data_IF_164112531340
#
_entry.id   IF_164112531340
#
_cell.length_a   1.000
_cell.length_b   1.000
_cell.length_c   1.000
_cell.angle_alpha   90.00
_cell.angle_beta   90.00
_cell.angle_gamma   90.00
#
_symmetry.space_group_name_H-M   'P 1'
#
loop_
_entity.id
_entity.type
_entity.pdbx_description
1 polymer ?
#
# COMPACT_ATOMS: atom_id res chain seq x y z
N UNK A 1 -20.47 -47.87 53.25
CA UNK A 1 -21.78 -47.16 54.49
C UNK A 1 -21.14 -45.75 54.97
N UNK A 2 -22.02 -45.02 54.22
CA UNK A 2 -22.55 -43.45 54.84
C UNK A 2 -21.49 -42.29 53.91
N UNK A 3 -22.75 -42.19 52.93
CA UNK A 3 -23.59 -41.34 52.44
C UNK A 3 -22.87 -39.64 52.26
N UNK A 4 -22.57 -39.44 51.42
CA UNK A 4 -23.49 -37.78 50.78
C UNK A 4 -23.72 -36.60 51.24
N UNK A 5 -22.81 -36.10 50.73
CA UNK A 5 -23.45 -34.48 50.79
C UNK A 5 -23.06 -33.48 49.56
N UNK A 6 -23.94 -33.54 48.53
CA UNK A 6 -24.10 -32.70 47.21
C UNK A 6 -24.08 -31.12 47.99
N UNK A 7 -23.25 -29.82 47.53
CA UNK A 7 -23.58 -28.62 47.76
C UNK A 7 -23.88 -27.94 46.69
N UNK A 8 -24.94 -27.64 45.75
CA UNK A 8 -25.24 -27.00 45.20
C UNK A 8 -25.54 -25.62 45.22
N UNK A 9 -24.52 -24.82 44.57
CA UNK A 9 -24.13 -23.57 44.69
C UNK A 9 -24.25 -23.07 43.70
N UNK A 10 -25.29 -21.44 43.25
CA UNK A 10 -26.61 -21.46 42.30
C UNK A 10 -25.78 -20.05 41.46
N UNK A 11 -25.80 -20.65 40.36
CA UNK A 11 -25.19 -19.51 39.02
C UNK A 11 -26.05 -17.99 39.33
N UNK A 12 -25.90 -16.90 39.91
CA UNK A 12 -26.31 -16.21 40.09
C UNK A 12 -25.48 -14.92 39.24
N UNK A 13 -24.30 -15.15 39.01
CA UNK A 13 -23.88 -13.86 38.68
C UNK A 13 -23.38 -14.10 37.39
N UNK A 14 -23.71 -14.71 36.40
CA UNK A 14 -23.47 -14.99 34.63
C UNK A 14 -24.68 -14.00 33.65
N UNK A 15 -25.34 -13.28 34.58
CA UNK A 15 -26.13 -12.84 33.91
C UNK A 15 -26.58 -11.14 34.15
N UNK A 16 -25.86 -10.56 35.18
CA UNK A 16 -25.61 -9.22 35.08
C UNK A 16 -24.37 -8.88 33.86
N UNK A 17 -23.43 -9.61 33.69
CA UNK A 17 -22.38 -9.11 32.88
C UNK A 17 -22.73 -9.00 31.62
N UNK A 18 -24.06 -9.19 30.85
CA UNK A 18 -24.06 -9.22 29.44
C UNK A 18 -25.09 -8.15 29.24
N UNK A 19 -25.32 -7.38 30.15
CA UNK A 19 -25.78 -6.37 29.87
C UNK A 19 -25.51 -4.62 30.23
N UNK A 20 -24.17 -4.86 30.44
CA UNK A 20 -23.73 -3.18 30.20
C UNK A 20 -22.53 -3.49 29.08
N UNK A 21 -23.03 -3.99 27.68
CA UNK A 21 -22.34 -3.80 26.81
C UNK A 21 -23.29 -2.99 25.24
N UNK A 22 -23.65 -2.72 25.70
CA UNK A 22 -24.32 -1.88 24.06
C UNK A 22 -24.42 -0.22 24.63
N UNK A 23 -23.70 0.36 25.19
CA UNK A 23 -24.11 2.09 25.49
C UNK A 23 -22.17 2.53 25.13
N UNK A 24 -22.18 2.25 24.45
CA UNK A 24 -21.07 2.96 23.43
C UNK A 24 -21.98 4.13 22.45
N UNK A 25 -21.67 5.44 22.63
CA UNK A 25 -22.11 5.60 22.19
C UNK A 25 -21.61 5.75 20.75
N UNK A 26 -22.20 5.69 19.82
CA UNK A 26 -21.71 6.28 18.37
C UNK A 26 -21.29 7.71 18.36
N UNK A 27 -20.00 7.79 18.80
CA UNK A 27 -19.81 9.11 19.17
C UNK A 27 -19.22 9.83 17.12
N UNK A 28 -20.76 10.49 17.08
CA UNK A 28 -20.15 11.28 15.62
C UNK A 28 -18.59 11.83 15.74
N UNK A 29 -17.75 10.94 15.10
CA UNK A 29 -15.95 10.93 15.05
C UNK A 29 -15.84 12.09 13.82
N UNK A 30 -16.25 13.66 14.27
CA UNK A 30 -15.23 14.55 13.20
C UNK A 30 -14.23 14.43 12.35
N UNK A 31 -14.48 13.50 11.25
CA UNK A 31 -13.83 13.73 10.07
C UNK A 31 -12.91 14.23 9.65
N UNK A 32 -12.12 14.50 10.13
CA UNK A 32 -10.76 15.39 10.14
C UNK A 32 -9.55 14.41 9.23
N UNK A 33 -9.08 15.29 8.04
CA UNK A 33 -7.86 14.39 7.50
C UNK A 33 -6.73 13.49 8.16
N UNK A 34 -6.04 14.43 9.72
CA UNK A 34 -5.38 13.33 10.33
C UNK A 34 -5.85 12.51 11.22
N UNK A 35 -7.20 12.41 11.62
CA UNK A 35 -8.20 11.39 12.07
C UNK A 35 -8.11 10.04 11.12
N UNK A 36 -8.51 10.40 9.92
CA UNK A 36 -8.90 9.55 8.93
C UNK A 36 -7.13 8.75 8.87
N UNK A 37 -6.14 9.64 8.41
CA UNK A 37 -5.20 8.81 8.51
C UNK A 37 -4.74 7.89 9.67
N UNK A 38 -4.99 8.35 10.60
CA UNK A 38 -4.39 7.71 12.07
C UNK A 38 -5.68 6.44 12.12
N UNK A 39 -6.70 6.57 12.06
CA UNK A 39 -7.61 5.11 11.57
C UNK A 39 -6.91 4.34 10.32
N UNK A 40 -6.45 5.45 9.54
CA UNK A 40 -5.73 4.19 8.00
C UNK A 40 -4.45 3.62 8.35
N UNK A 41 -3.92 4.27 9.17
CA UNK A 41 -2.31 3.06 9.40
C UNK A 41 -2.67 2.14 10.63
N UNK A 42 -3.92 2.39 10.96
CA UNK A 42 -4.16 1.02 11.83
C UNK A 42 -5.13 0.05 11.57
N UNK A 43 -5.63 -0.03 10.01
CA UNK A 43 -6.65 -0.65 9.34
C UNK A 43 -6.64 -0.63 7.89
N UNK A 44 -5.59 0.03 7.67
CA UNK A 44 -5.50 0.00 6.29
C UNK A 44 -4.48 -1.79 5.45
N UNK A 45 -5.73 -2.46 4.86
CA UNK A 45 -5.06 -4.39 4.44
C UNK A 45 -4.25 -3.90 3.48
N UNK A 46 -3.70 -3.05 2.87
CA UNK A 46 -2.81 -2.57 1.95
C UNK A 46 -1.05 -2.53 2.73
N UNK A 47 -1.27 -1.76 3.98
CA UNK A 47 -0.15 -1.64 5.00
C UNK A 47 -0.16 -2.51 5.88
N UNK A 48 -1.11 -3.01 6.33
CA UNK A 48 -1.06 -4.17 6.93
C UNK A 48 -0.13 -5.52 5.97
N UNK A 49 -0.61 -5.92 4.96
CA UNK A 49 0.30 -6.68 4.10
C UNK A 49 1.56 -6.41 3.80
N UNK A 50 1.81 -5.24 3.65
CA UNK A 50 3.21 -4.55 3.38
C UNK A 50 4.05 -4.72 4.64
N UNK A 51 3.47 -4.56 5.78
CA UNK A 51 4.13 -4.72 7.16
C UNK A 51 4.43 -6.32 7.22
N UNK A 52 3.45 -6.99 6.90
CA UNK A 52 3.35 -8.88 7.10
C UNK A 52 4.58 -9.71 6.55
N UNK A 53 4.68 -8.71 4.91
CA UNK A 53 5.78 -8.68 4.22
C UNK A 53 7.07 -8.57 4.55
N UNK A 54 7.43 -7.46 4.97
CA UNK A 54 8.57 -7.03 6.11
C UNK A 54 9.04 -7.89 7.02
N UNK A 55 7.80 -8.18 7.91
CA UNK A 55 8.27 -9.27 8.97
C UNK A 55 8.65 -10.30 8.40
N UNK A 56 8.20 -11.02 7.55
CA UNK A 56 8.18 -12.21 6.98
C UNK A 56 9.74 -12.40 6.43
N UNK A 57 10.41 -11.12 5.63
CA UNK A 57 11.44 -11.03 5.34
C UNK A 57 12.64 -10.79 6.22
N UNK A 58 12.23 -10.09 7.01
CA UNK A 58 13.01 -9.72 8.37
C UNK A 58 13.32 -11.78 8.66
N UNK A 59 12.62 -12.12 8.82
CA UNK A 59 13.32 -13.94 9.11
C UNK A 59 14.03 -14.28 8.26
N UNK A 60 14.29 -13.70 6.97
CA UNK A 60 15.42 -14.47 6.07
C UNK A 60 16.82 -14.41 7.25
N UNK A 61 17.27 -13.26 7.64
CA UNK A 61 18.28 -12.95 8.58
C UNK A 61 18.45 -14.21 9.48
N UNK A 62 17.88 -14.77 10.51
CA UNK A 62 17.93 -15.76 11.24
C UNK A 62 17.85 -17.60 10.94
N UNK A 63 16.99 -17.60 9.53
CA UNK A 63 16.93 -18.52 8.51
C UNK A 63 18.86 -18.37 8.09
N UNK A 64 19.01 -17.04 7.38
CA UNK A 64 20.41 -17.71 7.01
C UNK A 64 21.56 -18.13 8.08
N UNK A 65 20.93 -17.32 9.73
CA UNK A 65 22.30 -17.51 10.33
C UNK A 65 22.54 -19.27 11.13
N UNK A 66 21.13 -19.59 11.01
CA UNK A 66 20.97 -20.89 11.27
C UNK A 66 21.67 -21.85 10.60
N UNK A 67 22.03 -21.84 9.18
CA UNK A 67 22.83 -22.40 8.74
C UNK A 67 24.31 -22.20 9.28
N UNK A 68 24.62 -21.28 9.96
CA UNK A 68 25.59 -21.50 10.60
C UNK A 68 25.96 -22.20 12.04
N UNK A 69 25.00 -22.24 12.67
CA UNK A 69 24.59 -23.08 14.10
C UNK A 69 24.20 -24.02 13.73
N UNK A 70 24.90 -25.20 15.37
CA UNK A 70 24.61 -26.02 15.72
C UNK A 70 23.24 -26.67 15.23
N UNK A 71 22.84 -27.87 14.72
CA UNK A 71 22.31 -28.27 14.06
C UNK A 71 21.92 -29.73 15.29
N UNK A 72 21.12 -30.23 15.76
CA UNK A 72 20.88 -31.03 16.79
C UNK A 72 19.52 -31.90 16.67
N UNK A 73 19.38 -32.84 16.64
CA UNK A 73 18.02 -33.69 15.78
C UNK A 73 18.40 -35.18 16.84
N UNK A 74 16.90 -35.87 16.54
CA UNK A 74 17.11 -37.46 17.17
C UNK A 74 16.16 -38.03 16.16
N UNK A 75 16.50 -39.06 16.15
CA UNK A 75 16.00 -40.44 15.18
C UNK A 75 15.71 -41.16 15.80
N UNK A 76 14.50 -41.76 15.61
CA UNK A 76 14.60 -43.33 15.91
C UNK A 76 14.27 -43.95 14.67
N UNK A 77 14.16 -45.33 14.69
CA UNK A 77 13.77 -46.01 13.33
C UNK A 77 13.49 -47.82 13.86
N UNK A 78 12.57 -48.53 13.64
CA UNK A 78 12.50 -49.68 13.29
C UNK A 78 12.24 -50.45 12.24
N UNK A 79 13.35 -51.62 12.00
CA UNK A 79 13.12 -52.07 10.73
C UNK A 79 13.41 -53.93 11.68
N UNK A 80 12.31 -54.24 10.22
CA UNK A 80 12.30 -55.66 9.61
C UNK A 80 13.02 -56.52 8.64
N UNK A 81 13.69 -57.14 8.74
CA UNK A 81 14.85 -57.45 8.05
C UNK A 81 14.92 -58.86 7.76
N UNK A 82 14.83 -59.33 6.30
CA UNK A 82 15.23 -60.38 5.75
C UNK A 82 16.10 -60.52 5.04
N UNK A 83 17.37 -61.26 5.92
CA UNK A 83 19.04 -61.41 4.43
C UNK A 83 18.66 -62.54 4.07
N UNK A 84 19.13 -62.98 3.05
CA UNK A 84 19.45 -64.71 2.13
C UNK A 84 20.84 -64.25 1.56
N UNK A 85 21.45 -65.71 1.59
CA UNK A 85 22.81 -65.52 0.98
C UNK A 85 22.95 -66.43 -0.39
N UNK A 86 22.17 -65.96 -1.35
CA UNK A 86 21.78 -67.10 -3.13
C UNK A 86 23.35 -67.68 -3.37
N UNK A 87 24.36 -67.29 -2.77
CA UNK A 87 25.42 -67.95 -3.10
C UNK A 87 25.76 -68.87 -2.37
N UNK A 88 25.05 -69.44 -1.04
CA UNK A 88 25.75 -70.65 -0.19
C UNK A 88 24.14 -71.27 -0.44
N UNK A 89 24.32 -72.41 -0.76
CA UNK A 89 23.10 -73.26 -0.51
C UNK A 89 23.03 -74.25 0.70
N UNK A 90 23.52 -73.89 1.89
CA UNK A 90 23.37 -74.23 2.82
C UNK A 90 22.78 -73.20 4.29
N UNK A 91 22.71 -71.70 3.41
CA UNK A 91 21.85 -70.69 4.64
C UNK A 91 20.66 -70.43 3.86
N UNK A 92 19.92 -70.73 5.42
CA UNK A 92 18.62 -70.42 5.46
C UNK A 92 18.18 -68.92 5.22
N UNK A 93 17.18 -68.44 4.92
CA UNK A 93 17.06 -66.96 5.14
C UNK A 93 16.99 -66.63 6.61
N UNK A 94 17.40 -65.57 6.83
CA UNK A 94 17.19 -65.53 8.61
C UNK A 94 16.36 -64.00 8.26
N UNK A 95 15.78 -63.99 9.18
CA UNK A 95 14.62 -62.93 10.31
C UNK A 95 15.26 -62.22 10.65
N UNK A 96 15.37 -60.85 11.12
CA UNK A 96 15.91 -59.98 12.51
C UNK A 96 15.48 -58.82 12.46
N UNK A 97 14.95 -58.58 13.36
CA UNK A 97 14.28 -56.73 13.47
C UNK A 97 15.40 -56.14 14.13
N UNK A 98 15.72 -54.78 13.89
CA UNK A 98 16.60 -53.86 14.49
C UNK A 98 15.82 -52.53 14.71
N UNK A 99 15.82 -52.29 15.85
CA UNK A 99 15.18 -51.51 16.44
C UNK A 99 16.79 -50.15 16.96
N UNK A 100 16.73 -48.87 16.66
CA UNK A 100 17.37 -47.87 17.22
C UNK A 100 17.00 -46.41 17.18
N UNK A 101 17.62 -45.87 18.64
CA UNK A 101 17.72 -44.39 18.28
C UNK A 101 19.15 -43.57 18.01
N UNK A 102 19.27 -42.73 17.26
CA UNK A 102 20.27 -42.04 17.44
C UNK A 102 20.01 -40.41 17.93
N UNK A 103 20.53 -39.47 18.33
CA UNK A 103 20.95 -38.49 19.24
C UNK A 103 22.05 -37.63 18.01
N UNK A 104 21.99 -36.54 17.22
CA UNK A 104 23.05 -36.09 16.61
C UNK A 104 23.28 -34.38 16.98
N UNK A 105 24.19 -33.80 16.77
CA UNK A 105 24.85 -32.51 16.20
C UNK A 105 25.74 -32.38 15.25
N UNK A 106 25.09 -31.12 14.30
CA UNK A 106 25.71 -31.00 13.15
C UNK A 106 26.47 -29.80 13.46
N UNK A 107 27.87 -29.47 13.39
CA UNK A 107 28.27 -27.73 13.62
C UNK A 107 29.00 -27.29 12.46
N UNK A 108 28.72 -26.57 11.25
CA UNK A 108 29.34 -26.22 10.46
C UNK A 108 30.49 -24.80 10.96
N UNK A 109 31.82 -25.89 10.62
CA UNK A 109 32.78 -24.99 11.29
C UNK A 109 33.67 -24.07 10.04
N UNK A 110 33.13 -24.47 9.18
CA UNK A 110 34.01 -23.45 7.82
C UNK A 110 33.30 -23.33 6.54
N UNK A 111 32.32 -22.88 6.38
CA UNK A 111 30.98 -22.78 4.90
C UNK A 111 31.44 -21.21 4.80
N UNK A 112 31.83 -20.55 3.86
CA UNK A 112 31.83 -19.82 3.43
C UNK A 112 31.05 -19.17 2.56
N UNK A 113 29.97 -20.12 1.78
CA UNK A 113 29.44 -19.74 1.08
C UNK A 113 28.13 -19.00 1.80
N UNK A 114 27.62 -20.12 3.15
CA UNK A 114 26.62 -19.56 4.38
C UNK A 114 26.83 -18.53 4.48
N UNK A 115 28.02 -18.27 5.13
CA UNK A 115 28.33 -16.81 5.62
C UNK A 115 28.15 -15.18 4.42
N UNK A 116 28.36 -15.54 2.94
CA UNK A 116 28.03 -14.85 2.64
C UNK A 116 26.58 -14.69 2.02
N UNK A 117 25.64 -16.10 1.92
CA UNK A 117 23.96 -16.01 2.34
C UNK A 117 23.88 -14.90 3.61
N UNK A 118 24.45 -15.19 4.79
CA UNK A 118 23.81 -14.19 5.72
C UNK A 118 24.36 -12.71 5.64
N UNK A 119 25.18 -12.12 4.71
CA UNK A 119 25.56 -10.92 4.59
C UNK A 119 25.00 -10.60 3.11
N UNK A 120 24.22 -11.43 2.50
CA UNK A 120 22.81 -11.30 0.87
C UNK A 120 21.97 -10.95 1.82
N UNK A 121 21.29 -11.95 2.80
CA UNK A 121 19.97 -11.84 3.53
C UNK A 121 19.79 -10.55 4.78
N UNK A 122 21.12 -10.13 5.47
CA UNK A 122 21.02 -8.59 5.50
C UNK A 122 20.76 -7.83 5.10
N UNK A 123 21.27 -7.66 3.40
CA UNK A 123 20.81 -6.81 2.55
C UNK A 123 19.61 -6.94 1.95
N UNK A 124 19.10 -8.15 1.68
CA UNK A 124 17.40 -8.37 1.42
C UNK A 124 16.64 -8.30 2.34
N UNK A 125 17.09 -7.56 3.72
CA UNK A 125 16.51 -7.33 5.27
C UNK A 125 16.53 -5.61 4.60
N UNK A 126 17.14 -5.23 4.17
CA UNK A 126 17.61 -3.68 3.96
C UNK A 126 16.68 -3.17 2.99
N UNK A 127 16.39 -4.06 1.79
CA UNK A 127 15.88 -3.78 0.64
C UNK A 127 14.13 -4.09 1.52
N UNK A 128 13.57 -4.82 1.88
CA UNK A 128 12.38 -5.02 2.27
C UNK A 128 12.25 -3.69 3.29
N UNK A 129 12.92 -3.18 4.60
CA UNK A 129 12.87 -2.40 5.17
C UNK A 129 12.07 -0.86 3.85
N UNK A 130 13.14 -0.35 3.44
CA UNK A 130 12.97 0.28 2.47
C UNK A 130 12.11 0.53 1.45
N UNK A 131 11.63 -0.82 0.91
CA UNK A 131 10.53 -1.19 0.12
C UNK A 131 9.11 -0.75 1.54
N UNK A 132 9.04 -0.84 2.90
CA UNK A 132 8.00 -0.69 3.88
C UNK A 132 7.99 0.65 4.27
N UNK A 133 8.95 1.41 4.04
CA UNK A 133 9.11 2.72 4.57
C UNK A 133 8.49 3.40 2.79
N UNK A 134 8.77 2.60 2.04
CA UNK A 134 7.83 3.40 0.33
C UNK A 134 6.28 3.30 0.72
N UNK A 135 5.76 2.05 1.37
CA UNK A 135 4.97 2.06 1.45
C UNK A 135 3.88 3.12 2.74
N UNK A 136 4.27 2.99 3.55
CA UNK A 136 4.17 3.83 4.60
C UNK A 136 3.77 5.59 3.77
N UNK A 137 4.54 6.00 2.76
CA UNK A 137 4.48 6.95 2.59
C UNK A 137 3.55 6.98 1.24
N UNK A 138 2.88 5.79 0.78
CA UNK A 138 2.16 6.07 -0.08
C UNK A 138 0.43 5.92 0.47
N UNK A 139 1.02 5.20 1.20
CA UNK A 139 -0.38 5.63 2.36
C UNK A 139 -0.76 7.03 3.03
N UNK A 140 0.01 8.27 2.62
CA UNK A 140 0.14 9.45 3.07
C UNK A 140 -0.64 10.01 1.77
N UNK A 141 -0.10 9.48 0.72
CA UNK A 141 -0.78 9.99 -0.28
C UNK A 141 -2.12 9.45 -0.57
N UNK A 142 -2.46 7.93 -0.32
CA UNK A 142 -3.27 7.38 -0.76
C UNK A 142 -4.70 7.92 0.22
N UNK A 143 -4.52 8.42 1.03
CA UNK A 143 -5.48 9.08 2.31
C UNK A 143 -5.96 10.59 1.67
N UNK A 144 -4.74 11.64 1.32
CA UNK A 144 -4.86 12.10 0.43
C UNK A 144 -5.36 12.64 -0.64
N UNK A 145 -5.57 11.64 -1.59
CA UNK A 145 -6.28 11.40 -2.57
C UNK A 145 -7.55 10.99 -2.89
N UNK A 146 -8.01 10.06 -2.12
CA UNK A 146 -9.05 9.87 -1.26
C UNK A 146 -9.89 11.30 -0.80
N UNK A 147 -9.59 11.42 0.01
CA UNK A 147 -9.84 12.60 0.85
C UNK A 147 -10.44 14.24 -0.20
N UNK A 148 -9.05 14.31 -0.67
CA UNK A 148 -9.56 15.30 -1.68
C UNK A 148 -10.70 15.09 -2.90
N UNK A 149 -10.48 13.79 -3.03
CA UNK A 149 -11.68 13.12 -3.98
C UNK A 149 -12.58 13.60 -3.93
N UNK A 150 -13.24 13.47 -2.51
CA UNK A 150 -14.32 13.62 -2.40
C UNK A 150 -14.53 15.61 -2.32
N UNK A 151 -13.86 15.89 -1.83
CA UNK A 151 -13.67 17.34 -2.29
C UNK A 151 -14.29 18.13 -3.43
N UNK A 152 -13.38 17.14 -4.15
CA UNK A 152 -13.59 17.27 -5.80
C UNK A 152 -14.49 16.86 -6.06
N UNK A 153 -15.79 16.02 -6.32
CA UNK A 153 -17.07 15.65 -6.34
C UNK A 153 -17.96 16.38 -5.53
N UNK A 154 -17.81 16.66 -4.59
CA UNK A 154 -18.81 18.19 -3.71
C UNK A 154 -18.61 18.87 -4.51
N UNK A 155 -17.14 19.50 -5.05
CA UNK A 155 -17.07 21.37 -5.89
C UNK A 155 -18.26 20.88 -6.95
N UNK A 156 -17.93 19.69 -7.53
CA UNK A 156 -18.80 19.45 -9.38
C UNK A 156 -20.48 19.14 -8.52
N UNK A 157 -20.83 18.85 -7.46
CA UNK A 157 -22.22 18.68 -7.11
C UNK A 157 -22.50 19.82 -7.11
N UNK A 158 -22.16 20.75 -6.01
CA UNK A 158 -22.01 22.27 -5.49
C UNK A 158 -22.15 23.07 -7.26
N UNK A 159 -21.72 22.80 -7.80
CA UNK A 159 -21.51 23.84 -9.22
C UNK A 159 -22.94 22.87 -10.44
N UNK A 160 -22.89 21.86 -9.95
CA UNK A 160 -24.41 21.08 -11.03
C UNK A 160 -25.48 22.33 -10.56
N UNK A 161 -25.42 21.83 -9.39
CA UNK A 161 -26.86 22.39 -7.77
C UNK A 161 -26.94 23.66 -8.30
N UNK A 162 -26.26 24.11 -8.33
CA UNK A 162 -25.96 26.30 -8.80
C UNK A 162 -26.54 26.60 -9.97
N UNK A 163 -26.12 25.45 -10.64
CA UNK A 163 -26.27 25.27 -12.61
C UNK A 163 -27.75 25.50 -12.51
N UNK A 164 -28.28 24.88 -12.10
CA UNK A 164 -29.99 23.75 -12.05
C UNK A 164 -30.58 24.96 -11.73
N UNK A 165 -30.42 25.50 -10.47
CA UNK A 165 -30.85 26.29 -9.55
C UNK A 165 -30.84 28.15 -10.75
N UNK A 166 -30.04 28.17 -10.92
CA UNK A 166 -29.74 29.59 -11.93
C UNK A 166 -30.39 29.15 -13.48
N UNK A 167 -30.53 28.12 -14.50
CA UNK A 167 -31.18 27.50 -15.62
C UNK A 167 -32.78 27.29 -14.90
N UNK A 168 -33.46 27.07 -13.81
CA UNK A 168 -34.39 26.76 -13.35
C UNK A 168 -35.38 28.41 -12.97
N UNK A 169 -34.54 29.52 -12.54
CA UNK A 169 -34.72 30.75 -12.53
C UNK A 169 -35.20 31.53 -14.16
N UNK A 170 -34.03 31.35 -14.93
CA UNK A 170 -33.64 31.72 -15.48
C UNK A 170 -35.16 30.90 -16.78
N UNK A 171 -35.45 29.54 -16.61
CA UNK A 171 -36.99 29.31 -17.41
C UNK A 171 -38.02 29.85 -16.60
N UNK A 172 -38.39 30.24 -15.66
CA UNK A 172 -39.35 31.28 -15.42
C UNK A 172 -39.84 32.30 -15.48
N UNK A 173 -38.65 33.21 -15.94
CA UNK A 173 -38.32 34.57 -16.03
C UNK A 173 -39.15 34.38 -17.76
N UNK A 174 -38.51 33.31 -18.71
CA UNK A 174 -38.95 32.91 -20.13
C UNK A 174 -40.20 32.70 -20.38
N UNK A 175 -40.97 31.83 -19.43
CA UNK A 175 -41.80 31.38 -19.25
C UNK A 175 -43.07 32.75 -19.33
N UNK A 176 -43.04 33.61 -18.18
CA UNK A 176 -43.32 34.82 -18.15
C UNK A 176 -44.02 35.71 -19.26
N UNK A 177 -42.44 35.95 -19.90
CA UNK A 177 -42.26 36.64 -20.83
C UNK A 177 -43.10 36.05 -22.73
N UNK A 178 -43.20 34.82 -22.86
CA UNK A 178 -43.46 33.96 -23.31
C UNK A 178 -45.05 34.12 -23.26
N UNK A 179 -45.90 34.26 -21.93
CA UNK A 179 -47.05 34.30 -21.57
C UNK A 179 -47.51 35.70 -22.06
N UNK A 180 -46.60 36.91 -21.93
CA UNK A 180 -47.01 38.26 -22.23
C UNK A 180 -46.47 38.57 -23.62
N UNK A 181 -46.32 37.83 -24.49
CA UNK A 181 -46.15 37.21 -25.92
C UNK A 181 -44.76 38.62 -26.14
N UNK A 182 -43.50 38.65 -25.48
CA UNK A 182 -42.33 39.32 -25.47
C UNK A 182 -41.30 38.31 -26.11
N UNK A 183 -41.41 37.16 -26.05
CA UNK A 183 -40.28 35.68 -26.62
C UNK A 183 -41.01 34.81 -27.23
N UNK A 184 -40.50 34.22 -27.93
CA UNK A 184 -40.71 33.19 -28.89
C UNK A 184 -40.83 31.77 -28.21
N UNK A 185 -41.29 30.90 -28.34
CA UNK A 185 -41.86 29.78 -28.01
C UNK A 185 -40.62 29.24 -28.07
N UNK A 186 -39.85 28.90 -29.05
CA UNK A 186 -38.40 28.42 -29.31
C UNK A 186 -37.58 28.31 -27.95
N UNK A 187 -37.33 30.08 -27.62
CA UNK A 187 -36.56 30.37 -26.24
C UNK A 187 -37.12 29.23 -24.76
N UNK A 188 -38.46 29.08 -24.66
CA UNK A 188 -39.14 28.48 -24.03
C UNK A 188 -38.74 27.02 -23.64
N UNK A 189 -38.54 26.33 -24.93
CA UNK A 189 -38.17 24.63 -25.04
C UNK A 189 -36.81 24.84 -25.26
N UNK A 190 -35.80 25.72 -25.30
CA UNK A 190 -34.48 25.71 -25.29
C UNK A 190 -34.16 25.86 -23.90
N UNK A 191 -34.89 26.92 -22.99
CA UNK A 191 -34.57 26.79 -21.66
C UNK A 191 -34.85 25.89 -20.57
N UNK A 192 -36.31 24.93 -21.04
CA UNK A 192 -36.43 23.34 -20.46
C UNK A 192 -35.58 22.60 -20.99
N UNK A 193 -35.20 22.31 -22.23
CA UNK A 193 -34.18 21.45 -22.45
C UNK A 193 -32.77 21.64 -21.62
N UNK A 194 -32.26 22.79 -21.67
CA UNK A 194 -31.50 23.10 -20.45
C UNK A 194 -31.11 23.09 -19.07
N UNK A 195 -32.58 23.00 -18.54
CA UNK A 195 -32.89 22.44 -17.32
C UNK A 195 -33.09 21.05 -17.26
N UNK A 196 -34.22 20.08 -18.21
CA UNK A 196 -33.82 19.30 -17.82
C UNK A 196 -32.47 18.11 -18.53
N UNK A 197 -31.25 18.69 -18.78
CA UNK A 197 -30.37 18.57 -18.89
C UNK A 197 -28.93 18.33 -17.29
N UNK A 198 -29.76 19.81 -17.06
CA UNK A 198 -28.73 20.49 -15.47
C UNK A 198 -29.33 19.42 -14.61
N UNK A 199 -30.65 19.60 -14.79
CA UNK A 199 -31.40 17.96 -13.56
C UNK A 199 -30.61 16.65 -13.37
N UNK A 200 -30.18 16.19 -14.94
CA UNK A 200 -29.44 14.75 -15.19
C UNK A 200 -28.29 14.92 -14.42
N UNK A 201 -26.92 16.17 -15.03
CA UNK A 201 -26.44 16.19 -14.08
C UNK A 201 -25.61 16.55 -12.67
N UNK A 202 -26.97 17.44 -11.89
CA UNK A 202 -27.02 16.93 -10.57
C UNK A 202 -26.95 15.60 -9.94
N UNK A 203 -28.05 14.53 -10.58
CA UNK A 203 -28.34 13.37 -10.35
C UNK A 203 -26.93 12.59 -10.54
N UNK A 204 -26.57 12.65 -11.79
CA UNK A 204 -24.97 12.12 -11.80
C UNK A 204 -24.31 12.23 -10.61
N UNK A 205 -23.84 13.59 -10.59
CA UNK A 205 -23.09 14.14 -9.58
C UNK A 205 -23.20 13.42 -8.07
N UNK A 206 -24.26 13.73 -7.97
CA UNK A 206 -25.04 12.91 -5.92
C UNK A 206 -24.61 12.01 -6.15
N UNK A 207 -24.86 11.04 -7.10
CA UNK A 207 -23.94 9.30 -7.03
C UNK A 207 -22.79 9.65 -7.00
N UNK A 208 -21.81 10.38 -7.94
CA UNK A 208 -20.67 10.26 -7.66
C UNK A 208 -20.07 10.66 -6.67
N UNK A 209 -20.59 11.77 -5.81
CA UNK A 209 -20.16 12.47 -4.43
C UNK A 209 -20.46 11.43 -3.59
N UNK A 210 -21.54 10.40 -3.37
CA UNK A 210 -22.16 9.35 -2.74
C UNK A 210 -20.82 8.34 -2.76
N UNK A 211 -20.78 8.23 -3.99
CA UNK A 211 -19.76 6.87 -4.34
C UNK A 211 -18.34 7.40 -3.84
N UNK A 212 -18.03 8.60 -3.60
CA UNK A 212 -16.69 8.81 -3.46
C UNK A 212 -16.37 8.77 -1.89
N UNK A 213 -17.14 8.18 -0.80
CA UNK A 213 -16.88 8.03 0.19
C UNK A 213 -16.29 6.55 0.85
N UNK A 214 -16.97 5.68 -0.76
CA UNK A 214 -16.35 4.16 -0.64
C UNK A 214 -15.03 3.76 -0.22
N UNK A 215 -14.04 4.45 -1.00
CA UNK A 215 -12.78 4.61 -1.08
C UNK A 215 -11.95 4.11 0.67
N UNK A 216 -13.02 5.60 1.19
CA UNK A 216 -12.77 6.12 2.60
C UNK A 216 -13.25 4.64 3.84
N UNK A 217 -14.02 4.28 3.39
CA UNK A 217 -14.92 2.97 4.27
C UNK A 217 -13.81 1.88 4.09
N UNK A 218 -13.61 1.52 2.88
CA UNK A 218 -12.37 0.72 2.23
C UNK A 218 -11.23 0.58 2.77
N UNK A 219 -10.23 2.05 3.35
CA UNK A 219 -9.08 1.96 3.99
C UNK A 219 -9.59 2.15 4.91
N UNK A 220 -10.30 2.58 5.84
CA UNK A 220 -10.16 3.02 7.37
C UNK A 220 -10.85 2.01 8.15
N UNK A 221 -11.76 1.03 7.40
CA UNK A 221 -13.09 -0.18 8.05
C UNK A 221 -14.54 0.51 8.56
N UNK A 222 -14.50 1.78 8.27
CA UNK A 222 -15.60 2.20 8.51
C UNK A 222 -16.23 3.39 7.96
N UNK A 223 -17.81 3.84 8.21
CA UNK A 223 -18.41 4.64 7.59
C UNK A 223 -18.26 6.17 7.85
N UNK A 224 -17.91 7.11 7.04
CA UNK A 224 -18.05 8.71 7.63
C UNK A 224 -19.23 9.48 6.60
N UNK A 225 -20.12 9.77 7.55
CA UNK A 225 -21.17 10.48 6.90
C UNK A 225 -20.63 12.14 6.44
N UNK A 226 -19.52 12.64 7.04
CA UNK A 226 -19.19 13.41 6.44
C UNK A 226 -17.66 14.01 6.62
N UNK A 227 -17.31 14.96 5.66
CA UNK A 227 -15.58 15.46 5.84
C UNK A 227 -15.51 16.69 5.78
N UNK A 228 -14.48 17.60 6.09
CA UNK A 228 -14.01 18.77 5.95
C UNK A 228 -13.73 19.70 4.88
N UNK A 229 -14.02 20.63 4.40
CA UNK A 229 -13.59 21.46 3.19
C UNK A 229 -12.19 21.53 2.99
N UNK A 230 -11.52 22.23 2.49
CA UNK A 230 -10.33 23.15 2.42
C UNK A 230 -10.81 24.37 2.81
N UNK A 231 -9.90 25.07 3.44
CA UNK A 231 -10.03 26.90 3.54
C UNK A 231 -9.70 27.30 2.28
N UNK A 232 -10.03 28.49 1.94
CA UNK A 232 -9.95 29.77 1.36
C UNK A 232 -8.50 30.24 1.11
N UNK A 233 -7.99 30.40 2.81
CA UNK A 233 -7.14 30.85 2.91
C UNK A 233 -5.25 29.75 2.95
N UNK A 234 -5.84 28.52 2.06
CA UNK A 234 -5.22 28.16 2.03
C UNK A 234 -3.27 28.06 1.28
N UNK A 235 -2.57 28.22 1.47
CA UNK A 235 -1.53 28.91 0.97
C UNK A 235 -1.13 27.63 -0.41
N UNK A 236 -0.96 28.25 -1.19
CA UNK A 236 -0.65 28.37 -2.48
C UNK A 236 0.97 28.98 -3.08
N UNK A 237 1.59 27.52 -3.69
CA UNK A 237 3.56 28.54 -3.36
C UNK A 237 3.74 27.81 -3.92
N UNK A 238 5.14 28.01 -4.88
CA UNK A 238 6.14 27.48 -5.55
C UNK A 238 6.67 26.01 -4.74
N UNK A 239 7.07 25.21 -4.86
CA UNK A 239 8.47 24.18 -4.36
C UNK A 239 9.80 25.00 -3.78
N UNK A 240 9.93 24.88 -2.39
CA UNK A 240 10.73 25.73 -2.00
C UNK A 240 11.88 24.45 -1.69
N UNK A 241 13.10 24.42 -2.07
CA UNK A 241 13.57 25.60 -2.76
C UNK A 241 13.51 25.45 -4.32
N UNK A 242 12.86 26.71 -4.90
CA UNK A 242 12.66 26.86 -6.47
C UNK A 242 13.83 26.34 -7.54
N UNK A 243 14.34 25.25 -7.03
CA UNK A 243 15.29 24.78 -7.98
C UNK A 243 15.14 23.11 -8.21
N UNK A 244 14.77 22.75 -9.95
CA UNK A 244 14.74 21.35 -10.43
C UNK A 244 15.57 20.09 -9.81
N UNK A 245 16.86 20.83 -10.16
CA UNK A 245 17.86 20.13 -9.54
C UNK A 245 18.31 19.86 -8.28
N UNK A 246 18.12 20.87 -7.24
CA UNK A 246 18.31 20.37 -5.46
C UNK A 246 17.44 19.14 -5.65
N UNK A 247 16.06 19.48 -5.97
CA UNK A 247 14.54 18.00 -5.86
C UNK A 247 15.31 16.83 -6.48
N UNK A 248 16.07 16.85 -7.67
CA UNK A 248 16.63 15.37 -8.07
C UNK A 248 18.01 15.25 -7.10
N UNK A 249 18.29 16.07 -6.93
CA UNK A 249 19.76 15.38 -5.87
C UNK A 249 18.80 14.86 -4.79
N UNK A 250 18.25 15.70 -4.22
CA UNK A 250 17.40 14.91 -2.61
C UNK A 250 16.61 13.88 -3.11
N UNK A 251 16.52 13.53 -4.21
CA UNK A 251 15.23 12.44 -4.94
C UNK A 251 16.34 11.27 -5.16
N UNK A 252 17.60 10.95 -5.54
CA UNK A 252 18.40 10.65 -5.60
C UNK A 252 19.13 9.84 -4.40
N UNK A 253 19.20 10.68 -3.83
CA UNK A 253 19.82 10.31 -1.92
C UNK A 253 18.91 9.76 -1.05
N UNK A 254 17.57 9.82 -1.33
CA UNK A 254 16.26 9.63 -0.33
C UNK A 254 15.15 8.87 -0.84
N UNK A 255 15.13 8.42 -1.78
CA UNK A 255 14.01 8.08 -2.85
C UNK A 255 14.21 6.19 -2.18
N UNK A 256 12.97 5.93 -0.96
CA UNK A 256 13.01 4.52 -0.89
C UNK A 256 12.99 3.37 -2.22
N UNK A 257 12.88 3.65 -2.79
CA UNK A 257 12.76 2.64 -4.36
C UNK A 257 14.14 2.56 -4.82
N UNK A 258 14.74 4.03 -5.01
CA UNK A 258 16.95 4.11 -4.94
C UNK A 258 17.04 3.04 -4.04
N UNK A 259 16.54 3.16 -2.88
CA UNK A 259 17.34 2.59 -1.72
C UNK A 259 16.98 0.67 -1.63
N UNK A 260 16.12 0.85 -2.37
CA UNK A 260 15.30 -0.76 -2.59
C UNK A 260 16.48 -1.34 -3.54
N UNK A 261 16.54 -0.97 -4.20
CA UNK A 261 17.51 -1.46 -5.51
C UNK A 261 19.03 -1.44 -5.38
N UNK A 262 19.56 -0.31 -4.61
CA UNK A 262 20.77 -0.54 -4.00
C UNK A 262 21.22 -1.88 -3.04
N UNK A 263 20.39 -1.54 -2.13
CA UNK A 263 20.17 -3.22 -1.62
C UNK A 263 20.10 -4.38 -2.40
N UNK A 264 19.36 -4.58 -3.12
CA UNK A 264 19.47 -5.45 -3.98
C UNK A 264 20.57 -5.61 -4.79
N UNK A 265 21.56 -4.81 -5.50
CA UNK A 265 22.66 -4.47 -5.86
C UNK A 265 23.91 -5.64 -4.98
N UNK A 266 23.75 -4.78 -3.92
CA UNK A 266 24.62 -4.93 -2.64
C UNK A 266 24.35 -6.81 -2.23
N UNK A 267 22.99 -6.91 -2.37
CA UNK A 267 22.90 -8.71 -2.18
C UNK A 267 23.26 -9.29 -3.23
N UNK A 268 22.81 -9.27 -4.67
CA UNK A 268 23.49 -9.45 -5.88
C UNK A 268 25.35 -9.87 -5.91
N UNK A 269 25.69 -8.17 -5.01
CA UNK A 269 27.63 -8.92 -4.75
C UNK A 269 27.77 -9.73 -4.10
N UNK A 270 26.81 -9.90 -2.98
CA UNK A 270 26.98 -11.37 -1.97
C UNK A 270 26.55 -12.22 -2.34
N UNK A 271 25.79 -12.39 -3.29
CA UNK A 271 25.17 -13.94 -4.43
C UNK A 271 26.35 -14.18 -4.86
N UNK A 272 27.29 -13.41 -5.93
CA UNK A 272 28.30 -13.71 -6.13
C UNK A 272 29.49 -13.80 -5.68
N UNK A 273 29.88 -13.65 -4.31
CA UNK A 273 30.81 -13.66 -3.51
C UNK A 273 30.49 -15.34 -3.35
N UNK A 274 29.01 -15.65 -2.57
CA UNK A 274 28.40 -17.40 -2.21
C UNK A 274 28.95 -18.13 -3.06
N UNK A 275 28.72 -17.87 -4.74
CA UNK A 275 28.53 -18.69 -5.55
C UNK A 275 30.28 -18.71 -6.15
N UNK A 276 30.91 -18.03 -5.77
CA UNK A 276 32.20 -17.93 -6.12
C UNK A 276 33.11 -18.81 -4.69
N UNK A 277 32.65 -19.13 -3.67
CA UNK A 277 32.70 -19.87 -2.88
C UNK A 277 32.17 -20.94 -2.76
N UNK A 278 32.19 -21.80 -3.47
CA UNK A 278 31.97 -23.28 -3.80
C UNK A 278 32.69 -23.80 -4.06
N UNK A 279 34.33 -23.19 -4.61
CA UNK A 279 35.12 -23.90 -5.06
C UNK A 279 36.23 -24.14 -3.67
N UNK A 280 35.61 -23.45 -2.40
CA UNK A 280 36.92 -23.88 -1.00
C UNK A 280 36.07 -24.45 -0.70
N UNK A 281 36.65 -25.27 0.58
CA UNK A 281 36.56 -26.62 1.46
C UNK A 281 35.63 -26.11 2.40
N UNK A 282 34.68 -27.04 2.78
CA UNK A 282 33.74 -26.78 3.75
C UNK A 282 34.25 -28.00 5.46
N UNK A 283 34.19 -27.29 5.87
CA UNK A 283 34.56 -27.96 7.76
C UNK A 283 33.68 -28.40 8.12
N UNK A 284 32.81 -29.53 8.70
CA UNK A 284 31.56 -29.47 9.65
C UNK A 284 32.59 -30.79 10.48
N UNK A 285 31.91 -30.37 12.01
CA UNK A 285 31.94 -31.36 12.72
C UNK A 285 30.66 -31.99 13.22
N UNK A 286 30.78 -33.12 14.00
CA UNK A 286 29.84 -34.03 13.98
C UNK A 286 30.06 -34.58 15.06
N UNK A 287 29.21 -35.06 16.65
CA UNK A 287 29.01 -35.86 16.91
C UNK A 287 27.63 -36.29 17.11
N UNK A 288 27.90 -37.67 17.55
CA UNK A 288 26.63 -38.68 17.29
C UNK A 288 26.27 -39.46 18.55
N UNK A 289 25.78 -39.90 18.85
CA UNK A 289 25.34 -41.04 19.90
C UNK A 289 23.93 -41.91 19.31
N UNK A 290 24.43 -43.05 19.41
CA UNK A 290 23.87 -44.02 18.88
C UNK A 290 23.42 -45.48 19.67
N UNK A 291 21.92 -45.88 19.81
CA UNK A 291 21.74 -47.40 20.21
C UNK A 291 20.67 -48.33 19.58
N UNK A 292 21.37 -48.69 19.03
CA UNK A 292 21.18 -49.88 18.08
C UNK A 292 20.51 -51.66 18.60
N UNK A 293 19.72 -52.01 18.77
CA UNK A 293 19.36 -53.32 19.55
C UNK A 293 18.73 -54.16 17.87
N UNK A 294 19.38 -55.61 17.74
CA UNK A 294 19.15 -56.48 16.63
C UNK A 294 18.81 -57.60 17.30
N UNK A 295 17.94 -58.05 17.26
CA UNK A 295 17.18 -59.52 17.25
C UNK A 295 16.51 -60.15 16.30
N UNK A 296 16.47 -61.15 16.55
CA UNK A 296 15.95 -62.51 15.66
C UNK A 296 15.80 -63.78 15.91
N UNK A 297 14.80 -64.81 15.08
CA UNK A 297 15.00 -66.00 15.71
C UNK A 297 16.63 -66.85 14.84
N UNK A 298 17.17 -65.83 14.59
CA UNK A 298 18.40 -67.07 13.76
C UNK A 298 19.36 -65.80 14.12
N UNK A 299 19.49 -65.20 15.15
CA UNK A 299 20.56 -64.05 15.32
C UNK A 299 20.13 -63.64 16.90
N UNK A 300 21.33 -63.92 17.87
CA UNK A 300 21.33 -63.73 19.20
C UNK A 300 21.75 -62.56 19.64
N UNK A 301 20.79 -61.83 20.07
CA UNK A 301 20.23 -60.27 20.19
C UNK A 301 21.85 -59.37 20.55
N UNK A 302 21.55 -58.52 19.91
CA UNK A 302 22.96 -57.52 20.27
C UNK A 302 22.41 -56.28 20.31
N UNK A 303 22.88 -55.77 21.39
CA UNK A 303 23.19 -54.79 21.88
C UNK A 303 24.33 -53.70 21.47
N UNK A 304 24.10 -52.54 20.48
CA UNK A 304 25.08 -51.64 20.87
C UNK A 304 24.91 -50.37 20.88
N UNK A 305 25.77 -49.84 22.19
CA UNK A 305 25.80 -48.17 22.23
C UNK A 305 27.18 -47.65 21.21
N UNK A 306 26.89 -46.95 20.88
CA UNK A 306 28.52 -46.26 19.80
C UNK A 306 28.51 -44.24 19.82
N UNK A 307 29.43 -43.92 20.57
CA UNK A 307 29.32 -42.75 20.45
C UNK A 307 30.31 -42.21 18.95
N UNK A 308 30.09 -41.19 18.18
CA UNK A 308 31.49 -41.03 16.91
C UNK A 308 31.18 -39.04 17.51
N UNK A 309 32.60 -39.12 17.00
CA UNK A 309 32.73 -37.73 16.89
C UNK A 309 33.57 -37.00 15.75
N UNK A 310 33.50 -36.48 14.71
CA UNK A 310 33.99 -36.45 13.04
C UNK A 310 33.87 -35.09 12.88
N UNK A 311 35.18 -34.77 12.09
CA UNK A 311 35.47 -33.49 11.59
C UNK A 311 35.73 -33.77 10.25
N UNK A 312 34.35 -33.40 9.23
CA UNK A 312 35.00 -33.92 8.10
C UNK A 312 35.18 -32.01 7.03
N UNK A 313 36.14 -32.80 6.50
CA UNK A 313 36.63 -32.07 5.30
C UNK A 313 36.38 -32.23 3.86
N UNK A 314 34.96 -31.43 3.27
CA UNK A 314 35.61 -31.70 1.94
C UNK A 314 35.58 -30.64 0.72
N UNK A 315 36.29 -30.89 0.03
CA UNK A 315 36.60 -29.69 -1.05
C UNK A 315 36.67 -30.35 -2.35
N UNK A 316 35.72 -29.68 -3.04
CA UNK A 316 34.96 -30.31 -4.57
C UNK A 316 36.13 -29.52 -5.52
N UNK A 317 36.75 -30.74 -5.84
CA UNK A 317 37.61 -29.99 -7.19
C UNK A 317 37.00 -30.07 -8.23
N UNK A 318 36.32 -31.05 -8.82
CA UNK A 318 35.48 -30.89 -10.05
C UNK A 318 34.10 -31.33 -9.29
N UNK A 319 33.19 -30.48 -10.80
CA UNK A 319 31.66 -30.55 -10.50
C UNK A 319 31.44 -30.57 -11.92
N UNK A 320 31.60 -31.18 -12.91
CA UNK A 320 31.69 -31.08 -14.25
C UNK A 320 31.03 -29.70 -14.39
N UNK A 321 31.63 -29.16 -14.59
CA UNK A 321 31.69 -27.35 -14.80
C UNK A 321 30.53 -26.22 -13.93
N UNK A 322 29.25 -26.96 -13.08
CA UNK A 322 27.86 -26.52 -11.87
C UNK A 322 28.71 -24.97 -11.21
N UNK A 323 29.85 -25.23 -10.66
CA UNK A 323 30.34 -23.69 -9.62
C UNK A 323 30.73 -22.89 -11.28
N UNK A 324 31.51 -23.07 -12.40
CA UNK A 324 31.86 -22.14 -12.91
C UNK A 324 30.41 -21.73 -13.97
N UNK A 325 29.47 -22.28 -14.16
CA UNK A 325 28.23 -21.62 -14.65
C UNK A 325 27.40 -21.13 -14.05
N UNK A 326 27.47 -21.52 -12.20
CA UNK A 326 26.76 -21.08 -11.33
C UNK A 326 27.14 -19.42 -11.04
N UNK A 327 28.74 -19.28 -11.02
CA UNK A 327 29.42 -17.99 -11.09
C UNK A 327 29.22 -17.35 -12.17
N UNK A 328 28.95 -17.25 -13.36
CA UNK A 328 28.06 -16.70 -14.65
C UNK A 328 27.09 -16.09 -14.59
N UNK A 329 25.83 -17.67 -14.08
CA UNK A 329 25.19 -16.90 -13.84
C UNK A 329 24.69 -15.80 -12.53
N UNK A 330 25.15 -16.00 -11.50
CA UNK A 330 25.21 -14.83 -10.64
C UNK A 330 26.12 -13.60 -11.15
N UNK A 331 26.72 -13.36 -11.88
CA UNK A 331 27.33 -12.14 -12.47
C UNK A 331 26.01 -11.69 -13.55
N UNK A 332 25.76 -12.23 -14.19
CA UNK A 332 24.94 -11.95 -14.77
C UNK A 332 23.16 -11.34 -13.87
N UNK A 333 23.05 -11.93 -12.70
CA UNK A 333 22.18 -11.46 -11.84
C UNK A 333 22.60 -10.07 -11.74
N UNK A 334 23.72 -10.35 -11.14
CA UNK A 334 24.11 -8.74 -10.53
C UNK A 334 24.82 -7.71 -11.77
N UNK A 335 24.51 -7.92 -12.95
CA UNK A 335 24.28 -7.16 -13.90
C UNK A 335 23.18 -6.49 -14.22
N UNK A 336 22.08 -7.44 -14.22
CA UNK A 336 20.78 -7.13 -14.51
C UNK A 336 20.12 -6.20 -12.90
N UNK A 337 20.45 -6.69 -11.97
CA UNK A 337 20.29 -5.20 -10.59
C UNK A 337 21.08 -4.35 -10.71
N UNK A 338 22.30 -4.34 -11.65
CA UNK A 338 22.53 -2.85 -12.05
C UNK A 338 21.68 -2.30 -12.85
N UNK A 339 21.16 -2.40 -13.57
CA UNK A 339 20.41 -1.97 -14.97
C UNK A 339 19.25 -1.84 -14.21
N UNK A 340 18.34 -2.44 -13.32
CA UNK A 340 17.84 -1.97 -13.02
C UNK A 340 17.35 -0.98 -12.10
N UNK A 341 18.49 -0.95 -10.98
CA UNK A 341 18.66 0.31 -10.06
C UNK A 341 19.00 1.36 -10.89
N UNK A 342 19.74 1.41 -12.40
CA UNK A 342 19.92 2.60 -13.37
C UNK A 342 18.27 2.76 -14.12
N UNK A 343 17.95 2.05 -14.47
CA UNK A 343 16.77 2.27 -14.72
C UNK A 343 15.64 2.98 -13.54
N UNK A 344 15.67 2.58 -12.52
CA UNK A 344 15.31 3.41 -11.00
C UNK A 344 15.36 4.53 -11.13
N UNK A 345 16.94 4.89 -11.34
CA UNK A 345 17.43 6.22 -11.36
C UNK A 345 16.64 7.32 -12.35
N UNK A 346 16.79 7.05 -13.57
CA UNK A 346 16.44 7.43 -14.56
C UNK A 346 15.03 8.24 -14.07
N UNK A 347 13.92 6.65 -13.85
CA UNK A 347 12.57 7.12 -13.28
C UNK A 347 12.56 7.70 -12.55
N UNK A 348 13.02 7.99 -11.44
CA UNK A 348 13.11 8.82 -10.09
C UNK A 348 13.17 10.35 -10.80
N UNK A 349 14.44 10.56 -11.69
CA UNK A 349 15.03 11.81 -11.97
C UNK A 349 13.79 12.23 -13.14
N UNK A 350 12.69 11.68 -13.99
CA UNK A 350 12.41 11.92 -14.83
C UNK A 350 10.50 12.75 -14.23
N UNK A 351 10.25 12.05 -13.07
CA UNK A 351 8.92 11.67 -12.23
C UNK A 351 9.32 12.87 -11.36
N UNK A 352 10.53 13.13 -10.29
CA UNK A 352 10.76 14.33 -9.47
C UNK A 352 10.90 15.51 -10.77
N UNK A 353 11.16 15.67 -11.88
CA UNK A 353 11.26 16.97 -13.15
C UNK A 353 9.96 17.08 -13.53
N UNK A 354 8.90 16.31 -13.57
CA UNK A 354 7.80 16.06 -14.26
C UNK A 354 6.95 16.86 -13.09
N UNK A 355 6.72 16.02 -11.51
CA UNK A 355 5.91 16.98 -10.61
C UNK A 355 6.42 17.72 -9.87
N UNK A 356 7.86 18.72 -10.27
CA UNK A 356 8.51 19.65 -9.92
C UNK A 356 7.43 21.18 -11.08
N UNK A 357 7.77 20.75 -12.28
CA UNK A 357 6.88 21.19 -13.20
C UNK A 357 5.39 21.61 -13.22
N UNK A 358 4.97 20.21 -12.80
CA UNK A 358 3.56 20.44 -12.51
C UNK A 358 3.07 20.99 -11.13
N UNK A 359 3.77 21.01 -10.22
CA UNK A 359 2.93 22.16 -8.84
C UNK A 359 3.65 23.35 -8.96
N UNK A 360 4.91 23.74 -9.99
CA UNK A 360 4.57 25.44 -10.49
C UNK A 360 3.38 25.75 -11.49
N UNK A 361 3.10 24.75 -12.46
CA UNK A 361 2.00 25.21 -13.04
C UNK A 361 0.71 25.10 -12.25
N UNK A 362 0.50 24.04 -11.60
CA UNK A 362 -0.97 24.38 -10.78
C UNK A 362 -0.85 25.34 -9.77
N UNK A 363 0.19 26.11 -9.21
CA UNK A 363 0.42 27.73 -8.63
C UNK A 363 0.01 28.45 -9.82
N UNK A 364 0.11 28.45 -10.68
CA UNK A 364 -0.14 29.47 -11.75
C UNK A 364 -1.30 29.50 -12.40
N UNK A 365 -1.95 27.96 -12.34
CA UNK A 365 -3.12 27.28 -12.61
C UNK A 365 -4.37 28.24 -12.18
N UNK A 366 -3.86 27.57 -10.00
CA UNK A 366 -4.67 28.18 -9.24
C UNK A 366 -5.06 30.32 -9.66
N UNK A 367 -3.67 30.54 -9.76
CA UNK A 367 -3.72 32.36 -9.95
C UNK A 367 -4.49 32.82 -11.17
N UNK A 368 -4.62 31.98 -12.42
CA UNK A 368 -5.05 32.56 -13.32
C UNK A 368 -6.54 32.13 -13.12
N UNK A 369 -7.22 30.88 -12.26
CA UNK A 369 -8.52 30.36 -12.13
C UNK A 369 -9.32 31.24 -11.65
N UNK A 370 -8.13 31.89 -9.84
CA UNK A 370 -9.16 33.18 -9.55
C UNK A 370 -9.51 34.09 -10.35
N UNK A 371 -8.68 34.35 -11.07
CA UNK A 371 -8.97 35.48 -12.29
C UNK A 371 -10.11 35.56 -13.12
N UNK A 372 -10.29 34.01 -13.99
CA UNK A 372 -11.09 33.52 -14.57
C UNK A 372 -12.47 33.40 -13.91
N UNK A 373 -12.99 33.47 -13.02
CA UNK A 373 -14.02 33.34 -11.76
C UNK A 373 -14.51 34.47 -12.46
N UNK A 374 -13.69 35.82 -11.60
CA UNK A 374 -14.35 36.85 -11.97
C UNK A 374 -14.71 37.36 -13.28
N UNK A 375 -13.53 37.08 -14.27
CA UNK A 375 -14.11 37.52 -15.70
C UNK A 375 -15.41 36.46 -16.32
N UNK A 376 -15.40 35.46 -16.28
CA UNK A 376 -16.94 35.07 -16.05
C UNK A 376 -17.63 35.70 -15.28
N UNK A 377 -17.65 35.87 -14.24
CA UNK A 377 -19.21 36.66 -13.06
C UNK A 377 -19.48 37.80 -14.53
N UNK A 378 -18.41 38.71 -14.59
CA UNK A 378 -18.45 40.00 -15.03
C UNK A 378 -19.12 39.80 -16.16
N UNK A 379 -18.78 38.43 -17.38
CA UNK A 379 -19.32 38.48 -18.48
C UNK A 379 -20.77 37.63 -18.50
N UNK A 380 -21.07 36.69 -17.33
CA UNK A 380 -22.66 36.81 -17.29
C UNK A 380 -23.33 38.00 -17.49
N UNK A 381 -22.94 38.88 -15.97
CA UNK A 381 -23.83 40.28 -15.87
C UNK A 381 -23.76 41.04 -17.10
N UNK A 382 -23.01 41.58 -17.26
CA UNK A 382 -23.17 42.01 -18.68
C UNK A 382 -24.15 41.08 -20.06
N UNK A 383 -24.13 39.81 -19.91
CA UNK A 383 -25.02 38.96 -20.54
C UNK A 383 -26.20 39.25 -20.80
N UNK A 384 -26.33 38.49 -19.32
CA UNK A 384 -27.66 39.00 -18.83
C UNK A 384 -28.66 40.45 -19.10
N UNK A 385 -27.56 41.67 -19.24
CA UNK A 385 -28.13 43.17 -19.26
C UNK A 385 -28.76 43.50 -20.27
N UNK A 386 -27.71 42.48 -21.58
CA UNK A 386 -28.02 42.50 -22.86
C UNK A 386 -29.17 41.86 -23.27
N UNK A 387 -29.84 41.23 -22.72
CA UNK A 387 -30.94 40.02 -22.80
C UNK A 387 -32.16 40.97 -22.03
N UNK A 388 -31.76 41.58 -21.17
CA UNK A 388 -33.05 42.36 -20.53
C UNK A 388 -33.27 43.46 -21.90
N UNK A 389 -32.48 44.19 -22.61
CA UNK A 389 -32.20 45.00 -23.53
C UNK A 389 -32.96 44.54 -24.95
N UNK A 390 -32.44 42.86 -25.04
CA UNK A 390 -33.31 42.24 -26.45
C UNK A 390 -31.49 42.27 -27.43
N UNK A 391 -30.70 42.78 -27.07
CA UNK A 391 -29.43 42.72 -27.78
C UNK A 391 -28.34 41.29 -27.47
N UNK A 392 -28.70 40.48 -26.63
CA UNK A 392 -28.60 39.10 -26.50
C UNK A 392 -29.23 38.32 -26.76
N UNK A 393 -29.16 37.06 -26.80
CA UNK A 393 -30.92 35.84 -26.71
C UNK A 393 -30.03 34.67 -25.07
N UNK A 394 -31.51 34.07 -25.27
CA UNK A 394 -31.03 33.45 -23.97
C UNK A 394 -30.35 32.09 -24.24
N UNK A 395 -29.68 31.88 -25.49
CA UNK A 395 -28.27 30.36 -25.55
C UNK A 395 -27.27 31.37 -24.88
N UNK A 396 -26.93 32.81 -25.25
CA UNK A 396 -25.97 33.51 -24.99
C UNK A 396 -25.93 33.38 -23.34
N UNK A 397 -26.98 33.92 -22.18
CA UNK A 397 -27.05 34.25 -21.15
C UNK A 397 -26.78 32.68 -20.34
N UNK A 398 -27.56 31.29 -21.17
CA UNK A 398 -27.09 29.97 -20.54
C UNK A 398 -25.87 29.64 -21.10
N UNK A 399 -24.81 29.90 -21.95
CA UNK A 399 -23.62 29.31 -21.99
C UNK A 399 -22.73 30.37 -20.93
N UNK A 400 -22.91 31.87 -20.80
CA UNK A 400 -22.40 32.76 -19.78
C UNK A 400 -22.33 31.91 -18.40
N UNK A 401 -23.87 31.25 -18.27
CA UNK A 401 -23.85 30.93 -16.79
C UNK A 401 -23.21 29.71 -17.09
N UNK A 402 -22.97 28.45 -17.97
CA UNK A 402 -22.19 27.44 -17.78
C UNK A 402 -20.72 27.46 -17.82
N UNK A 403 -19.99 28.72 -18.51
CA UNK A 403 -18.84 29.48 -18.68
C UNK A 403 -18.25 29.36 -16.85
N UNK A 404 -19.42 30.55 -16.28
CA UNK A 404 -19.05 30.79 -14.83
C UNK A 404 -19.15 29.56 -14.01
N UNK A 405 -19.97 28.37 -13.79
CA UNK A 405 -20.03 27.39 -13.15
C UNK A 405 -18.80 26.42 -13.31
N UNK A 406 -18.18 26.17 -14.29
CA UNK A 406 -17.24 25.73 -15.25
C UNK A 406 -15.87 26.26 -14.68
N UNK A 407 -16.01 27.79 -14.64
CA UNK A 407 -14.65 28.17 -13.97
C UNK A 407 -14.63 28.39 -12.52
N UNK A 408 -15.76 28.31 -11.68
CA UNK A 408 -15.53 27.96 -10.02
C UNK A 408 -15.10 26.57 -9.78
N UNK A 409 -15.78 25.40 -11.06
CA UNK A 409 -14.91 23.97 -10.05
C UNK A 409 -13.70 23.91 -11.01
N UNK A 410 -13.07 24.29 -12.03
CA UNK A 410 -11.64 24.25 -12.39
C UNK A 410 -11.19 24.83 -11.41
N UNK A 411 -11.41 25.81 -10.90
CA UNK A 411 -10.11 26.70 -9.53
C UNK A 411 -10.69 25.62 -8.31
N UNK A 412 -11.43 25.29 -7.90
CA UNK A 412 -11.15 24.29 -6.39
C UNK A 412 -10.63 22.72 -7.32
N UNK A 413 -10.59 22.41 -8.06
CA UNK A 413 -10.02 21.27 -8.74
C UNK A 413 -8.34 21.89 -8.87
N UNK A 414 -8.03 22.69 -9.74
CA UNK A 414 -6.45 23.03 -9.54
C UNK A 414 -6.20 23.18 -8.14
N UNK A 415 -6.82 23.60 -7.06
CA UNK A 415 -5.85 23.53 -5.48
C UNK A 415 -6.44 22.53 -4.92
N UNK A 416 -6.79 21.73 -5.41
CA UNK A 416 -7.26 20.00 -4.90
C UNK A 416 -5.86 19.54 -5.69
N UNK A 417 -6.06 19.80 -6.50
CA UNK A 417 -4.46 18.84 -7.55
C UNK A 417 -2.66 19.15 -7.16
N UNK A 418 -2.95 21.16 -6.58
CA UNK A 418 -1.71 21.50 -6.00
C UNK A 418 -1.45 21.03 -5.20
N UNK A 419 -2.05 20.56 -4.04
CA UNK A 419 -2.09 19.70 -2.60
C UNK A 419 -1.72 18.42 -3.49
N UNK A 420 -2.33 17.88 -3.77
CA UNK A 420 -2.03 16.33 -4.09
C UNK A 420 -0.36 15.82 -5.08
N UNK A 421 -0.10 17.09 -5.63
CA UNK A 421 1.02 17.36 -6.73
C UNK A 421 2.50 17.45 -5.81
N UNK A 422 1.85 18.27 -4.46
CA UNK A 422 2.79 18.76 -3.78
C UNK A 422 3.36 17.40 -2.62
N UNK A 423 2.58 16.53 -2.38
CA UNK A 423 2.40 15.47 -1.57
C UNK A 423 3.24 14.68 -2.31
N UNK A 424 2.99 14.15 -3.40
CA UNK A 424 3.40 13.23 -4.56
C UNK A 424 5.46 13.87 -4.83
N UNK A 425 5.48 14.89 -4.68
CA UNK A 425 6.06 15.21 -5.16
C UNK A 425 7.51 15.00 -3.90
N UNK A 426 7.29 15.85 -2.77
CA UNK A 426 7.57 14.88 -1.56
C UNK A 426 7.67 13.46 -1.05
N UNK A 427 6.96 12.65 -1.88
CA UNK A 427 7.17 11.32 -1.79
C UNK A 427 7.96 10.77 -2.71
N UNK A 428 7.83 11.35 -3.78
CA UNK A 428 9.11 10.61 -4.96
C UNK A 428 10.36 11.20 -4.57
N UNK A 429 10.75 12.25 -3.62
CA UNK A 429 12.11 12.88 -3.11
C UNK A 429 11.96 11.83 -2.10
N UNK A 430 11.23 11.20 -1.17
CA UNK A 430 11.22 10.42 -0.15
C UNK A 430 11.29 10.96 2.02
N UNK A 431 10.90 12.51 1.47
CA UNK A 431 11.19 13.46 2.54
C UNK A 431 9.02 13.34 2.93
N UNK A 432 8.25 12.66 2.46
CA UNK A 432 6.97 13.02 2.97
C UNK A 432 6.92 11.82 4.53
N UNK A 433 6.14 12.75 4.74
CA UNK A 433 5.98 12.50 6.46
C UNK A 433 4.37 12.77 7.24
N UNK A 434 4.24 11.73 8.37
CA UNK A 434 2.97 12.27 9.06
C UNK A 434 2.37 13.97 9.02
N UNK A 435 3.36 14.38 9.59
CA UNK A 435 3.46 15.94 9.98
C UNK A 435 2.83 16.83 8.23
N UNK A 436 3.16 16.17 7.12
CA UNK A 436 2.54 16.76 5.82
C UNK A 436 0.67 16.68 6.11
N UNK A 437 0.49 15.85 6.50
CA UNK A 437 -0.72 15.24 6.74
C UNK A 437 -1.84 16.30 8.07
N UNK A 438 -0.38 16.28 9.19
CA UNK A 438 -0.76 17.17 10.51
C UNK A 438 -0.72 18.87 10.08
N UNK A 439 -0.03 19.04 9.03
CA UNK A 439 -0.18 20.55 8.53
C UNK A 439 -1.13 21.02 7.62
N UNK A 440 -1.63 19.69 6.51
CA UNK A 440 -2.64 19.85 5.52
C UNK A 440 -4.04 20.17 6.63
N UNK A 441 -3.91 19.46 7.66
CA UNK A 441 -5.16 19.25 8.84
C UNK A 441 -5.62 20.69 9.28
N UNK A 442 -4.49 21.38 9.46
CA UNK A 442 -4.77 23.14 9.79
C UNK A 442 -5.36 23.68 8.87
N UNK A 443 -5.15 23.61 8.04
CA UNK A 443 -6.16 24.58 6.68
C UNK A 443 -7.39 23.69 6.12
N UNK A 444 -7.85 22.92 7.07
CA UNK A 444 -9.18 22.41 6.84
C UNK A 444 -10.22 23.39 7.64
N UNK A 445 -11.56 23.92 6.89
CA UNK A 445 -11.91 24.20 7.85
C UNK A 445 -13.50 23.50 8.41
N UNK A 446 -13.42 23.81 9.57
CA UNK A 446 -14.66 23.11 9.98
C UNK A 446 -15.74 23.58 10.13
N UNK A 447 -16.08 24.75 9.79
CA UNK A 447 -17.27 24.93 9.75
C UNK A 447 -17.83 24.64 8.35
N UNK A 448 -17.30 24.22 7.41
CA UNK A 448 -17.64 23.81 5.86
C UNK A 448 -17.97 22.23 5.76
N UNK A 449 -18.91 22.04 6.32
CA UNK A 449 -19.09 19.68 6.80
C UNK A 449 -19.34 19.69 5.01
N UNK A 450 -18.98 19.03 4.66
CA UNK A 450 -19.46 17.99 3.69
C UNK A 450 -19.79 16.23 3.81
N UNK A 451 -21.22 16.87 3.40
CA UNK A 451 -21.97 15.47 3.98
C UNK A 451 -22.11 15.02 2.81
N UNK A 452 -22.27 13.29 3.06
CA UNK A 452 -22.26 11.97 1.86
C UNK A 452 -23.35 12.01 1.70
N UNK A 453 -24.12 12.08 0.34
CA UNK A 453 -25.65 12.41 -0.22
C UNK A 453 -25.70 10.87 -0.28
N UNK A 454 -26.86 11.16 0.55
CA UNK A 454 -28.06 9.84 0.85
C UNK A 454 -29.23 9.18 0.27
N UNK A 455 -29.43 10.71 -0.38
CA UNK A 455 -30.81 10.84 -1.09
C UNK A 455 -30.83 11.51 -2.43
N UNK A 456 -30.78 10.55 -3.39
CA UNK A 456 -30.90 11.25 -4.61
C UNK A 456 -31.92 12.20 -5.26
N UNK A 457 -31.89 12.93 -5.46
CA UNK A 457 -33.07 14.40 -5.96
C UNK A 457 -33.73 13.45 -6.96
N UNK A 458 -35.00 13.32 -7.05
CA UNK A 458 -35.90 12.73 -7.39
C UNK A 458 -36.96 13.65 -8.71
#
# INVERSE_FOLDING_TARGET
MIISKKKTFRNYHFFLFLLLCNLFPMGVFASNLSEIYELSVSNDPELATAQARYLSRKEVVPLSRSQLLPQIGVRAQTSDNRREFPSNPASTASYFNENGWSGFLNQPIFKLESWYQLQRSKNLRSEAQAKFSSEQQALIVRVAEIYFRILEREAALSASAAKREAVKRQLEQVQQRFDVGLVAITDVLESKAAFDSSTVSVIEDEGAQSNSFEPLVRLTGRAFDFVYGLSDQFPVKSPDPNNEEEWVDEALKNNYTVKANEALVDAGKRSLKAAKSRHLPTIDAQVSYSHNESGGTSFLGQEVDQQTATLNFSMPIFQGGAVRSGVRAARHDLEAARKILDLTKRQVVENTRSLFRLVNTDVARVSAGKRGIESSESALEATLTGYEVGTRNIVDVLNAQRSLFLSQFQYASARYRYVLNTLRLKQTVGVLAPEDIYNLNKFLDTTQTITRTTKLTR
#
